data_IF_127633630993
#
_entry.id   IF_127633630993
#
_cell.length_a   1.000
_cell.length_b   1.000
_cell.length_c   1.000
_cell.angle_alpha   90.00
_cell.angle_beta   90.00
_cell.angle_gamma   90.00
#
_symmetry.space_group_name_H-M   'P 1'
#
loop_
_entity.id
_entity.type
_entity.pdbx_description
1 polymer ?
#
# COMPACT_ATOMS: atom_id res chain seq x y z
N UNK A 1 -6.55 15.79 -21.71
CA UNK A 1 -6.06 14.99 -21.86
C UNK A 1 -5.59 13.95 -22.77
N UNK A 2 -3.86 14.15 -23.41
CA UNK A 2 -3.78 12.95 -24.50
C UNK A 2 -3.65 11.55 -23.86
N UNK A 3 -4.19 10.74 -24.02
CA UNK A 3 -4.11 9.16 -23.47
C UNK A 3 -2.72 8.68 -23.71
N UNK A 4 -2.04 8.14 -22.55
CA UNK A 4 -0.99 7.61 -22.60
C UNK A 4 -1.19 5.78 -23.51
N UNK A 5 -0.34 6.03 -24.52
CA UNK A 5 -0.65 4.79 -25.23
C UNK A 5 0.65 3.76 -24.99
N UNK A 6 0.53 2.58 -26.15
CA UNK A 6 2.18 2.42 -25.88
C UNK A 6 3.08 2.72 -26.73
N UNK A 7 3.17 3.22 -28.06
CA UNK A 7 3.76 4.19 -28.74
C UNK A 7 4.64 5.41 -28.28
N UNK A 8 3.36 6.04 -27.25
CA UNK A 8 4.24 7.26 -26.58
C UNK A 8 4.84 6.75 -25.76
N UNK A 9 4.76 5.64 -24.58
CA UNK A 9 5.75 4.73 -23.58
C UNK A 9 7.26 4.14 -24.37
N UNK A 10 6.90 3.55 -25.37
CA UNK A 10 8.20 3.49 -26.41
C UNK A 10 9.65 4.72 -26.57
N UNK A 11 9.01 5.65 -27.10
CA UNK A 11 9.75 6.91 -27.65
C UNK A 11 10.00 7.77 -25.82
N UNK A 12 9.89 7.21 -25.30
CA UNK A 12 10.36 7.60 -23.94
C UNK A 12 11.95 7.84 -23.76
N UNK A 13 12.37 8.68 -23.62
CA UNK A 13 14.08 8.74 -23.65
C UNK A 13 14.14 8.33 -21.82
N UNK A 14 15.30 7.38 -21.86
CA UNK A 14 15.37 7.49 -19.99
C UNK A 14 16.61 6.74 -20.08
N UNK A 15 17.16 7.24 -19.41
CA UNK A 15 18.60 7.14 -18.56
C UNK A 15 18.60 6.15 -17.69
N UNK A 16 19.37 4.65 -18.76
CA UNK A 16 19.32 3.44 -17.85
C UNK A 16 20.23 2.69 -16.75
N UNK A 17 20.46 3.31 -15.27
CA UNK A 17 21.24 3.33 -14.73
C UNK A 17 22.35 1.75 -14.82
N UNK A 18 23.32 1.36 -14.48
CA UNK A 18 23.79 -0.06 -14.15
C UNK A 18 23.13 -0.70 -12.69
N UNK A 19 23.42 -1.89 -13.18
CA UNK A 19 22.46 -2.95 -12.53
C UNK A 19 23.03 -2.91 -11.10
N UNK A 20 24.30 -2.60 -10.21
CA UNK A 20 24.52 -2.24 -8.82
C UNK A 20 23.83 -0.92 -8.22
N UNK A 21 23.63 0.58 -9.46
CA UNK A 21 23.32 1.19 -8.71
C UNK A 21 21.49 1.00 -8.66
N UNK A 22 20.99 0.33 -9.31
CA UNK A 22 19.55 -0.19 -9.57
C UNK A 22 19.18 -1.32 -8.11
N UNK A 23 20.40 -2.06 -7.91
CA UNK A 23 20.15 -3.36 -6.74
C UNK A 23 20.35 -2.22 -5.60
N UNK A 24 21.47 -1.24 -5.24
CA UNK A 24 21.57 -0.47 -4.22
C UNK A 24 20.12 0.75 -4.06
N UNK A 25 19.80 0.98 -4.92
CA UNK A 25 18.29 1.57 -4.64
C UNK A 25 16.96 0.46 -4.55
N UNK A 26 16.81 -0.73 -5.18
CA UNK A 26 16.00 -1.17 -4.63
C UNK A 26 16.11 -1.81 -3.29
N UNK A 27 17.28 -2.10 -2.46
CA UNK A 27 17.52 -2.42 -1.13
C UNK A 27 16.87 -1.70 -0.49
N UNK A 28 17.24 -0.05 -0.88
CA UNK A 28 16.90 0.81 0.52
C UNK A 28 15.33 1.09 -0.06
N UNK A 29 14.61 1.09 -0.79
CA UNK A 29 13.20 1.29 -1.42
C UNK A 29 12.41 -0.18 -0.83
N UNK A 30 13.02 -1.23 -0.94
CA UNK A 30 11.88 -2.39 -0.95
C UNK A 30 11.28 -2.75 0.50
N UNK A 31 11.71 -2.19 1.70
CA UNK A 31 11.10 -2.17 3.06
C UNK A 31 10.52 -0.74 3.14
N UNK A 32 10.43 -0.35 2.15
CA UNK A 32 9.98 0.84 2.48
C UNK A 32 8.31 0.85 1.88
N UNK A 33 8.38 0.01 0.91
CA UNK A 33 7.34 0.05 -0.06
C UNK A 33 6.74 -1.42 0.63
N UNK A 34 7.37 -2.45 1.29
CA UNK A 34 6.76 -3.30 1.95
C UNK A 34 6.10 -3.17 3.42
N UNK A 35 6.69 -1.90 4.13
CA UNK A 35 5.82 -1.00 5.18
C UNK A 35 4.93 -0.32 4.64
N UNK A 36 4.88 0.81 3.77
CA UNK A 36 3.40 0.81 3.14
C UNK A 36 2.48 0.14 2.78
N UNK A 37 2.84 -1.28 2.33
CA UNK A 37 1.55 -2.42 2.29
C UNK A 37 1.23 -2.90 3.16
N UNK A 38 2.21 -3.52 4.52
CA UNK A 38 1.96 -3.58 5.45
C UNK A 38 0.61 -2.79 6.26
N UNK A 39 1.08 -1.18 6.10
CA UNK A 39 0.18 -0.25 7.06
C UNK A 39 -1.28 -0.18 6.75
N UNK A 40 -1.35 0.05 4.60
CA UNK A 40 -2.57 0.02 4.46
C UNK A 40 -3.53 -1.33 5.18
N UNK A 41 -2.68 -2.51 4.64
CA UNK A 41 -3.53 -3.78 5.36
C UNK A 41 -3.99 -3.88 6.90
N UNK A 42 -3.05 -3.23 7.53
CA UNK A 42 -3.49 -2.98 9.04
C UNK A 42 -4.30 -1.75 9.14
N UNK A 43 -4.46 -0.61 8.54
CA UNK A 43 -5.48 0.08 8.52
C UNK A 43 -6.68 -0.39 8.09
N UNK A 44 -6.96 -1.93 6.77
CA UNK A 44 -8.32 -2.01 6.21
C UNK A 44 -8.68 -3.01 7.12
N UNK A 45 -7.42 -3.74 7.91
CA UNK A 45 -8.10 -4.98 9.03
C UNK A 45 -8.36 -4.23 9.73
N UNK A 46 -8.42 -3.22 11.00
CA UNK A 46 -8.80 -2.11 12.12
C UNK A 46 -10.05 -1.30 11.38
N UNK A 47 -10.19 -1.25 10.64
CA UNK A 47 -11.52 -0.26 10.02
C UNK A 47 -12.39 -1.84 9.53
N UNK A 48 -12.33 -2.77 9.23
CA UNK A 48 -13.12 -3.48 9.35
C UNK A 48 -13.47 -4.13 10.19
N UNK A 49 -12.59 -4.36 11.60
CA UNK A 49 -12.70 -4.44 12.94
C UNK A 49 -13.96 -3.78 13.65
N UNK A 50 -13.14 -2.41 13.87
CA UNK A 50 -13.99 -0.97 14.01
C UNK A 50 -15.75 -1.57 13.89
N UNK A 51 -15.72 -1.45 12.11
CA UNK A 51 -17.11 -1.28 11.87
C UNK A 51 -18.10 -2.55 12.14
N UNK A 52 -17.13 -3.74 12.26
CA UNK A 52 -18.30 -4.92 12.28
C UNK A 52 -18.51 -4.82 14.45
N UNK A 53 -17.56 -4.16 15.30
CA UNK A 53 -17.60 -4.26 16.70
C UNK A 53 -18.56 -3.09 16.79
N UNK A 54 -17.70 -1.99 16.43
CA UNK A 54 -18.66 -0.71 17.26
C UNK A 54 -20.18 -0.59 17.17
N UNK A 55 -21.16 -1.58 16.12
CA UNK A 55 -22.23 -1.47 16.39
C UNK A 55 -22.63 -2.87 17.04
N UNK A 56 -22.36 -3.65 17.71
CA UNK A 56 -22.44 -4.57 18.40
C UNK A 56 -21.83 -3.84 19.81
N UNK A 57 -20.83 -3.61 19.98
CA UNK A 57 -21.13 -2.77 21.39
C UNK A 57 -22.36 -1.90 21.65
N UNK A 58 -22.54 -1.04 20.75
CA UNK A 58 -23.34 -0.04 21.03
C UNK A 58 -24.73 -0.78 21.41
N UNK A 59 -25.11 -2.07 20.28
CA UNK A 59 -26.50 -2.71 21.11
C UNK A 59 -26.46 -3.43 21.82
N UNK A 60 -25.60 -3.47 22.33
CA UNK A 60 -25.07 -4.41 24.14
C UNK A 60 -25.07 -5.54 23.63
N UNK A 61 -25.28 -6.19 22.37
CA UNK A 61 -24.82 -7.79 21.87
C UNK A 61 -23.90 -7.99 22.24
N UNK A 62 -22.37 -6.87 22.31
CA UNK A 62 -21.00 -7.21 22.49
C UNK A 62 -21.04 -6.73 24.15
N UNK A 63 -20.56 -7.14 25.24
CA UNK A 63 -20.03 -6.67 26.85
C UNK A 63 -18.67 -7.00 26.47
N UNK A 64 -17.71 -5.72 26.74
CA UNK A 64 -16.38 -6.05 27.18
C UNK A 64 -16.43 -5.81 28.78
N UNK A 65 -16.19 -7.26 29.55
CA UNK A 65 -15.53 -7.15 30.83
C UNK A 65 -14.23 -6.62 31.05
N UNK A 66 -14.63 -5.38 31.82
CA UNK A 66 -13.30 -4.32 32.72
C UNK A 66 -12.65 -5.57 33.78
#
# INVERSE_FOLDING_TARGET
AEAINSKIIKEIKIQIPDNESILSFQSLTDPIFQKIRHNVFQIQTLEKLRDTLLPKLMSGELRIKV
#
